data_IF_882073612374
#
_entry.id   IF_882073612374
#
_cell.length_a   1.000
_cell.length_b   1.000
_cell.length_c   1.000
_cell.angle_alpha   90.00
_cell.angle_beta   90.00
_cell.angle_gamma   90.00
#
_symmetry.space_group_name_H-M   'P 1'
#
loop_
_entity.id
_entity.type
_entity.pdbx_description
1 polymer ?
#
# COMPACT_ATOMS: atom_id res chain seq x y z
N UNK A 1 -21.10 20.33 -13.94
CA UNK A 1 -22.14 19.39 -13.51
C UNK A 1 -21.60 17.90 -13.43
N UNK A 2 -20.77 17.44 -12.06
CA UNK A 2 -20.48 16.36 -11.67
C UNK A 2 -21.65 15.23 -11.60
N UNK A 3 -21.41 14.24 -12.26
CA UNK A 3 -22.63 13.14 -12.33
C UNK A 3 -22.62 13.18 -10.31
N UNK A 4 -24.21 12.65 -10.28
CA UNK A 4 -24.24 11.63 -8.32
C UNK A 4 -23.30 10.90 -8.37
N UNK A 5 -22.68 11.40 -6.75
CA UNK A 5 -21.79 10.41 -6.44
C UNK A 5 -22.49 9.23 -5.95
N UNK A 6 -22.52 8.33 -6.73
CA UNK A 6 -22.97 6.79 -6.56
C UNK A 6 -21.80 6.46 -5.44
N UNK A 7 -22.75 5.93 -4.10
CA UNK A 7 -21.72 5.33 -2.85
C UNK A 7 -21.34 4.62 -2.84
N UNK A 8 -20.40 4.35 -4.18
CA UNK A 8 -19.77 2.79 -3.98
C UNK A 8 -19.05 2.32 -2.91
N UNK A 9 -19.07 0.95 -2.67
CA UNK A 9 -18.54 0.18 -1.54
C UNK A 9 -17.29 0.55 -1.27
N UNK A 10 -16.59 0.99 -0.15
CA UNK A 10 -15.45 1.23 0.00
C UNK A 10 -14.38 -0.09 -0.68
N UNK A 11 -14.01 0.49 -1.82
CA UNK A 11 -12.82 -0.76 -2.26
C UNK A 11 -12.41 -1.68 -1.53
N UNK A 12 -11.98 -2.58 -1.34
CA UNK A 12 -11.27 -3.22 -0.59
C UNK A 12 -9.71 -3.29 -0.67
N UNK A 13 -9.79 -2.81 -1.94
CA UNK A 13 -8.13 -2.29 -1.43
C UNK A 13 -7.67 -1.91 -1.00
N UNK A 14 -8.69 -0.86 -0.27
CA UNK A 14 -8.17 0.20 0.96
C UNK A 14 -7.60 -0.30 2.15
N UNK A 15 -8.36 -1.26 2.30
CA UNK A 15 -8.83 -2.55 3.28
C UNK A 15 -7.75 -3.16 2.88
N UNK A 16 -6.99 -3.46 2.00
CA UNK A 16 -5.85 -4.47 1.69
C UNK A 16 -4.80 -4.30 3.21
N UNK A 17 -4.52 -2.78 3.24
CA UNK A 17 -3.75 -2.50 4.05
C UNK A 17 -4.02 -2.84 5.26
N UNK A 18 -5.26 -2.65 6.18
CA UNK A 18 -5.55 -3.30 7.38
C UNK A 18 -6.05 -5.51 7.42
N UNK A 19 -6.42 -5.78 5.92
CA UNK A 19 -6.40 -7.13 6.06
C UNK A 19 -5.67 -7.67 6.27
N UNK A 20 -4.11 -7.68 5.52
CA UNK A 20 -2.95 -8.05 5.09
C UNK A 20 -2.31 -8.08 6.51
N UNK A 21 -2.36 -6.92 7.43
CA UNK A 21 -1.48 -7.23 8.08
C UNK A 21 -2.46 -6.99 9.36
N UNK A 22 -3.46 -7.61 9.42
CA UNK A 22 -4.60 -8.54 10.34
C UNK A 22 -4.30 -9.91 10.53
N UNK A 23 -3.73 -10.35 8.81
CA UNK A 23 -3.87 -11.74 9.08
C UNK A 23 -2.01 -12.11 8.81
N UNK A 24 -1.17 -11.11 8.59
CA UNK A 24 0.08 -11.06 8.88
C UNK A 24 0.46 -11.04 10.29
N UNK A 25 -0.05 -9.99 11.31
CA UNK A 25 0.30 -10.25 12.60
C UNK A 25 -1.21 -10.23 13.66
N UNK A 26 -0.60 -10.67 14.59
CA UNK A 26 -1.66 -11.43 15.98
C UNK A 26 -2.21 -10.02 16.27
N UNK A 27 -3.89 -10.24 16.52
CA UNK A 27 -4.44 -9.26 17.03
C UNK A 27 -4.37 -8.60 18.27
N UNK A 28 -3.35 -9.53 18.84
CA UNK A 28 -2.50 -9.01 20.95
C UNK A 28 -1.47 -8.02 20.07
N UNK A 29 -0.83 -7.76 18.75
CA UNK A 29 -0.11 -7.02 18.83
C UNK A 29 -0.47 -5.58 18.12
N UNK A 30 -1.70 -5.47 17.96
CA UNK A 30 -2.44 -3.84 17.49
C UNK A 30 -3.10 -3.71 18.77
N UNK A 31 -3.26 -4.32 20.17
CA UNK A 31 -3.70 -4.16 21.55
C UNK A 31 -2.04 -3.29 22.15
N UNK A 32 -1.29 -4.14 21.82
CA UNK A 32 0.20 -3.89 22.61
C UNK A 32 0.33 -2.81 22.10
N UNK A 33 -0.22 -1.96 20.92
CA UNK A 33 0.80 -0.87 20.36
C UNK A 33 1.50 0.43 21.24
N UNK A 34 0.73 0.85 22.09
CA UNK A 34 1.38 1.32 23.37
C UNK A 34 2.21 0.85 23.52
N UNK A 35 3.08 -0.65 23.68
CA UNK A 35 4.28 -0.66 24.20
C UNK A 35 5.44 -0.73 23.38
N UNK A 36 5.34 -1.21 22.10
CA UNK A 36 6.36 -1.39 21.16
C UNK A 36 6.27 -0.33 19.79
N UNK A 37 5.21 0.57 19.87
CA UNK A 37 5.21 1.92 18.60
C UNK A 37 5.30 0.87 17.54
N UNK A 38 5.05 -0.03 17.19
CA UNK A 38 5.03 -1.02 16.12
C UNK A 38 4.29 -1.03 15.24
N UNK A 39 3.13 0.06 14.97
CA UNK A 39 1.94 -0.25 14.15
C UNK A 39 2.43 1.09 12.85
N UNK A 40 2.16 0.72 11.33
CA UNK A 40 2.33 1.32 11.03
C UNK A 40 1.34 2.71 10.62
N UNK A 41 2.31 4.01 9.92
CA UNK A 41 1.45 4.96 9.49
C UNK A 41 0.99 4.19 8.22
N UNK A 42 0.08 4.85 7.55
CA UNK A 42 -0.75 4.87 6.27
C UNK A 42 -1.72 6.26 5.90
N UNK A 43 -1.95 5.84 4.30
CA UNK A 43 -2.15 7.18 3.49
C UNK A 43 -3.30 6.10 3.28
N UNK A 44 -4.90 7.37 3.44
CA UNK A 44 -5.87 6.64 2.30
C UNK A 44 -6.47 7.63 2.04
N UNK A 45 -7.11 7.86 0.47
CA UNK A 45 -7.98 8.85 0.30
C UNK A 45 -9.16 9.64 0.73
N UNK A 46 -9.10 10.69 0.79
CA UNK A 46 -10.10 11.23 2.07
C UNK A 46 -11.80 11.34 1.70
N UNK A 47 -11.99 11.06 0.69
CA UNK A 47 -13.18 10.75 -0.17
C UNK A 47 -13.35 9.27 0.33
N UNK A 48 -12.60 8.03 0.55
CA UNK A 48 -12.60 6.80 0.76
C UNK A 48 -12.95 7.08 2.04
N UNK A 49 -11.74 7.35 3.13
CA UNK A 49 -12.10 6.62 4.88
C UNK A 49 -12.68 7.55 5.23
N UNK A 50 -12.69 9.23 4.80
CA UNK A 50 -13.70 9.92 5.61
C UNK A 50 -15.15 10.39 5.58
N UNK A 51 -15.28 9.60 4.51
CA UNK A 51 -17.23 9.66 4.54
C UNK A 51 -17.95 10.34 5.38
N UNK A 52 -17.64 9.32 6.75
CA UNK A 52 -18.64 9.83 7.67
C UNK A 52 -17.48 10.13 8.87
N UNK A 53 -17.98 10.96 10.00
CA UNK A 53 -17.53 11.31 11.45
C UNK A 53 -16.45 9.95 12.11
N UNK A 54 -17.69 8.44 12.16
CA UNK A 54 -17.31 7.37 12.79
C UNK A 54 -16.59 6.40 11.95
N UNK A 55 -16.15 6.76 10.46
CA UNK A 55 -15.47 5.82 9.94
C UNK A 55 -13.84 6.58 9.74
N UNK A 56 -14.27 8.07 9.90
CA UNK A 56 -12.82 9.10 10.11
C UNK A 56 -11.64 8.86 11.32
N UNK A 57 -12.72 8.64 12.02
CA UNK A 57 -12.22 8.30 13.57
C UNK A 57 -11.50 6.95 14.05
N UNK A 58 -12.12 5.96 13.12
CA UNK A 58 -11.63 4.66 13.31
C UNK A 58 -10.61 4.30 12.49
N UNK A 59 -10.50 5.19 11.19
CA UNK A 59 -9.36 4.96 9.95
C UNK A 59 -7.80 5.87 11.12
N UNK A 60 -8.56 7.05 11.56
CA UNK A 60 -7.60 7.99 12.52
C UNK A 60 -6.81 7.03 13.29
N UNK A 61 -8.00 6.46 14.25
CA UNK A 61 -6.99 5.40 15.26
C UNK A 61 -6.56 4.74 14.42
N UNK A 62 -6.76 4.03 13.39
CA UNK A 62 -5.54 3.07 12.98
C UNK A 62 -4.57 3.64 12.71
N UNK A 63 -4.20 5.06 13.10
CA UNK A 63 -3.27 5.77 12.07
C UNK A 63 -2.67 5.54 10.87
N UNK A 64 -4.04 6.01 10.00
CA UNK A 64 -4.13 6.04 8.89
C UNK A 64 -4.49 7.58 8.43
N UNK A 65 -3.77 8.47 8.06
CA UNK A 65 -3.94 9.91 7.28
C UNK A 65 -4.61 10.31 6.05
N UNK A 66 -5.89 11.49 6.19
CA UNK A 66 -6.21 11.05 4.34
C UNK A 66 -5.36 11.90 3.70
N UNK A 67 -5.76 11.49 2.25
CA UNK A 67 -4.64 12.51 1.40
C UNK A 67 -6.11 12.90 0.56
N UNK A 68 -5.81 13.88 0.32
CA UNK A 68 -6.66 14.42 -1.10
C UNK A 68 -6.55 14.29 -2.54
N UNK A 69 -6.73 13.88 -3.43
CA UNK A 69 -6.67 13.49 -4.59
C UNK A 69 -7.09 14.52 -5.33
N UNK A 70 -5.63 15.26 -6.70
CA UNK A 70 -5.94 16.25 -7.48
C UNK A 70 -5.38 17.74 -6.51
N UNK A 71 -5.28 17.93 -5.33
CA UNK A 71 -4.58 18.75 -4.56
C UNK A 71 -3.38 19.00 -4.82
N UNK A 72 -2.58 18.54 -5.27
CA UNK A 72 -1.08 18.31 -5.50
C UNK A 72 -0.56 17.37 -4.47
N UNK A 73 1.29 17.30 -4.17
CA UNK A 73 1.82 16.31 -3.25
C UNK A 73 2.22 17.46 -1.97
N UNK A 74 2.23 18.65 -1.93
CA UNK A 74 2.23 19.68 -1.28
C UNK A 74 1.31 19.99 -0.02
N UNK A 75 0.66 18.80 0.86
CA UNK A 75 -0.61 18.59 1.79
C UNK A 75 0.08 18.80 3.12
N UNK A 76 -0.33 18.74 3.99
CA UNK A 76 -0.30 18.56 5.70
C UNK A 76 -0.42 17.01 5.80
N UNK A 77 -1.04 16.21 5.32
CA UNK A 77 -0.59 14.56 5.54
C UNK A 77 0.52 13.84 4.93
N UNK A 78 0.54 14.93 3.94
CA UNK A 78 2.25 14.16 3.50
C UNK A 78 4.04 14.76 4.23
N UNK A 79 3.52 15.88 4.72
CA UNK A 79 4.34 16.41 5.34
C UNK A 79 4.74 15.86 6.65
N UNK A 80 3.49 15.71 7.44
CA UNK A 80 3.45 14.89 8.70
C UNK A 80 3.80 13.67 8.52
N UNK A 81 3.59 12.90 7.22
CA UNK A 81 4.03 11.31 6.99
C UNK A 81 5.60 11.33 7.08
N UNK A 82 6.15 12.41 5.98
CA UNK A 82 7.52 12.40 6.32
C UNK A 82 8.40 13.26 7.68
N UNK A 83 7.75 13.43 8.16
CA UNK A 83 8.23 13.97 9.72
C UNK A 83 7.94 13.12 10.54
N UNK A 84 6.56 12.05 10.57
CA UNK A 84 6.93 10.77 11.11
C UNK A 84 8.19 9.59 11.00
N UNK A 85 7.86 9.29 9.59
CA UNK A 85 9.07 8.68 8.89
C UNK A 85 11.10 9.04 9.31
N UNK A 86 10.70 10.50 9.45
CA UNK A 86 12.32 11.11 10.15
C UNK A 86 12.03 10.84 10.96
N UNK A 87 11.51 10.77 11.84
CA UNK A 87 11.47 10.07 13.84
C UNK A 87 11.57 8.74 13.48
N UNK A 88 11.35 8.27 13.16
CA UNK A 88 12.05 6.64 12.95
C UNK A 88 10.71 5.62 13.06
N UNK A 89 9.14 6.34 12.66
CA UNK A 89 7.99 5.37 12.43
C UNK A 89 8.53 4.69 10.99
N UNK A 90 7.38 3.74 10.92
CA UNK A 90 7.58 3.44 9.71
C UNK A 90 5.88 3.47 9.00
N UNK A 91 6.52 3.73 7.47
CA UNK A 91 5.21 3.77 6.96
C UNK A 91 4.73 3.01 6.16
N UNK A 92 3.52 2.42 5.54
CA UNK A 92 3.12 1.67 4.42
C UNK A 92 2.49 2.33 3.40
N UNK A 93 3.00 2.38 2.05
CA UNK A 93 1.63 3.06 1.16
C UNK A 93 2.02 2.41 -0.33
N UNK A 94 0.48 2.14 -0.73
CA UNK A 94 0.22 2.02 -2.32
C UNK A 94 0.77 3.20 -2.88
N UNK A 95 1.94 3.07 -4.08
CA UNK A 95 2.12 4.03 -4.58
C UNK A 95 0.80 4.73 -6.05
N UNK A 96 0.38 3.39 -6.09
CA UNK A 96 -0.51 2.72 -7.31
C UNK A 96 -1.86 4.03 -7.25
N UNK A 97 -2.06 4.50 -6.06
CA UNK A 97 -3.08 5.87 -6.16
C UNK A 97 -4.70 5.88 -6.40
N UNK A 98 -4.65 4.62 -6.85
CA UNK A 98 -6.29 3.85 -7.52
C UNK A 98 -6.04 2.75 -7.47
N UNK A 99 -7.00 1.82 -7.30
CA UNK A 99 -7.27 0.36 -7.30
C UNK A 99 -7.25 0.07 -8.97
N UNK A 100 -6.23 -0.80 -8.27
CA UNK A 100 -6.07 -1.57 -10.02
C UNK A 100 -7.21 -3.15 -9.79
N UNK A 101 -7.73 -3.15 -11.12
CA UNK A 101 -8.65 -4.30 -11.58
C UNK A 101 -7.70 -5.53 -12.50
N UNK A 102 -6.78 -5.11 -13.27
CA UNK A 102 -6.47 -5.27 -14.35
C UNK A 102 -5.02 -6.70 -14.09
N UNK A 103 -4.94 -6.62 -12.55
CA UNK A 103 -4.44 -8.30 -12.11
C UNK A 103 -2.62 -7.43 -12.10
N UNK A 104 -2.62 -6.19 -12.82
CA UNK A 104 -0.66 -5.89 -13.31
C UNK A 104 -0.47 -4.54 -12.26
N UNK A 105 0.72 -4.33 -12.40
CA UNK A 105 1.15 -3.01 -11.48
C UNK A 105 0.67 -1.60 -12.60
N UNK A 106 0.36 -0.59 -11.25
CA UNK A 106 -0.24 0.25 -12.05
C UNK A 106 0.70 1.13 -12.44
N UNK A 107 0.45 2.52 -13.18
CA UNK A 107 1.37 3.78 -13.07
C UNK A 107 1.59 4.05 -11.16
N UNK A 108 2.78 4.08 -10.89
CA UNK A 108 3.20 4.67 -9.46
C UNK A 108 3.16 6.37 -9.77
N UNK A 109 2.38 6.91 -8.45
CA UNK A 109 2.98 8.14 -8.50
C UNK A 109 4.09 8.34 -7.19
N UNK A 110 4.35 9.56 -7.84
CA UNK A 110 5.77 10.20 -7.31
C UNK A 110 5.57 10.49 -5.64
N UNK A 111 4.55 10.10 -5.01
CA UNK A 111 4.28 10.75 -3.99
C UNK A 111 5.50 10.22 -2.57
N UNK A 112 5.84 8.86 -2.84
CA UNK A 112 6.65 8.20 -2.18
C UNK A 112 8.14 8.78 -1.99
N UNK A 113 8.35 9.17 -3.49
CA UNK A 113 9.99 10.11 -3.27
C UNK A 113 9.73 11.16 -2.26
N UNK A 114 8.67 12.05 -2.72
CA UNK A 114 8.43 13.39 -1.73
C UNK A 114 8.81 12.87 -0.34
N UNK A 115 8.00 11.78 0.54
CA UNK A 115 8.35 11.19 1.59
C UNK A 115 9.62 11.26 1.86
N UNK A 116 10.30 10.46 1.12
CA UNK A 116 11.70 9.91 1.06
C UNK A 116 12.45 11.06 1.33
N UNK A 117 12.09 12.00 0.81
CA UNK A 117 13.24 13.77 0.77
C UNK A 117 12.71 14.36 2.51
N UNK A 118 11.35 14.53 2.19
CA UNK A 118 11.39 14.49 3.63
C UNK A 118 11.33 14.36 4.63
N UNK A 119 11.41 12.72 4.69
CA UNK A 119 11.86 12.08 6.17
C UNK A 119 13.12 12.61 5.93
N UNK A 120 14.16 12.73 5.30
CA UNK A 120 15.96 12.84 5.49
C UNK A 120 15.94 13.73 6.19
N UNK A 121 15.09 15.08 5.32
CA UNK A 121 14.59 16.25 6.12
C UNK A 121 15.02 16.60 7.39
N UNK A 122 14.29 15.68 7.97
CA UNK A 122 13.62 15.92 9.66
C UNK A 122 14.18 14.69 10.21
N UNK A 123 15.33 13.47 9.64
CA UNK A 123 16.10 12.49 9.99
C UNK A 123 17.68 13.42 9.99
N UNK A 124 17.80 14.45 10.04
CA UNK A 124 19.40 15.10 9.71
C UNK A 124 20.34 14.64 8.47
N UNK A 125 19.75 14.40 7.57
CA UNK A 125 19.90 13.13 5.95
C UNK A 125 19.96 11.81 6.10
N UNK A 126 19.52 11.04 7.70
CA UNK A 126 19.47 9.74 7.31
C UNK A 126 18.51 9.76 6.67
N UNK A 127 19.05 8.44 5.10
CA UNK A 127 18.09 7.71 4.33
C UNK A 127 17.25 6.85 5.24
N UNK A 128 15.87 6.62 5.14
CA UNK A 128 14.96 5.75 5.66
C UNK A 128 15.11 4.15 4.74
N UNK A 129 14.99 3.21 5.02
CA UNK A 129 14.78 2.36 4.60
C UNK A 129 13.50 1.64 3.60
N UNK A 130 13.54 1.45 2.58
CA UNK A 130 12.51 1.22 1.62
C UNK A 130 12.60 -0.63 1.40
N UNK A 131 11.43 -0.90 1.92
CA UNK A 131 11.13 -2.12 1.83
C UNK A 131 9.89 -2.31 0.73
N UNK A 132 10.25 -2.89 -0.82
CA UNK A 132 9.45 -3.31 -1.66
C UNK A 132 8.06 -4.61 -0.95
N UNK A 133 6.93 -4.55 -1.10
CA UNK A 133 6.37 -5.27 -1.14
C UNK A 133 5.45 -5.53 -1.78
N UNK A 134 4.76 -7.06 -2.60
CA UNK A 134 3.77 -7.12 -3.60
C UNK A 134 3.16 -8.23 -3.17
N UNK A 135 1.73 -8.30 -3.39
CA UNK A 135 0.69 -9.54 -2.41
C UNK A 135 -0.20 -9.67 -4.08
N UNK A 136 -0.43 -11.24 -3.87
CA UNK A 136 -1.61 -11.54 -5.09
C UNK A 136 -2.35 -12.40 -3.99
N UNK A 137 -3.46 -12.67 -4.83
CA UNK A 137 -4.62 -13.65 -4.26
C UNK A 137 -6.15 -12.89 -3.39
N UNK A 138 -5.38 -11.18 -3.10
CA UNK A 138 -6.49 -10.81 -2.79
C UNK A 138 -8.02 -10.38 -3.35
N UNK A 139 -7.78 -9.97 -4.63
CA UNK A 139 -8.92 -10.54 -5.40
C UNK A 139 -9.97 -11.38 -5.65
N UNK A 140 -9.23 -12.61 -4.58
CA UNK A 140 -10.08 -13.58 -4.27
C UNK A 140 -10.73 -14.09 -2.82
N UNK A 141 -10.12 -12.84 -2.04
CA UNK A 141 -10.64 -12.83 -0.49
C UNK A 141 -12.15 -11.73 -1.08
N UNK A 142 -11.61 -10.49 -1.50
CA UNK A 142 -12.46 -9.80 -2.36
C UNK A 142 -12.52 -9.11 -3.63
N UNK A 143 -13.85 -10.39 -3.94
CA UNK A 143 -14.08 -9.89 -5.18
C UNK A 143 -15.13 -8.63 -5.50
N UNK A 144 -14.46 -8.06 -6.90
CA UNK A 144 -15.11 -6.82 -7.27
C UNK A 144 -16.54 -6.67 -6.66
N UNK A 145 -17.29 -5.74 -6.08
CA UNK A 145 -18.76 -5.43 -5.73
C UNK A 145 -19.01 -6.75 -4.09
N UNK A 146 -17.64 -6.96 -3.69
CA UNK A 146 -18.49 -8.12 -2.83
C UNK A 146 -18.28 -7.15 -1.39
N UNK A 147 -19.32 -7.32 -0.18
CA UNK A 147 -19.25 -6.39 0.67
C UNK A 147 -19.00 -7.15 1.91
N UNK A 148 -18.66 -8.72 1.92
CA UNK A 148 -18.57 -9.53 3.11
C UNK A 148 -16.90 -10.22 2.16
N UNK A 149 -16.04 -10.05 3.43
CA UNK A 149 -14.72 -11.25 2.43
C UNK A 149 -15.20 -12.63 2.38
N UNK A 150 -14.72 -13.47 1.49
CA UNK A 150 -14.63 -15.13 1.30
C UNK A 150 -13.29 -15.69 2.82
N UNK A 151 -13.69 -16.09 3.45
CA UNK A 151 -13.03 -17.00 4.22
C UNK A 151 -12.55 -18.07 3.72
N UNK A 152 -11.07 -18.31 4.12
CA UNK A 152 -10.51 -19.62 3.75
C UNK A 152 -9.98 -19.47 2.22
N UNK A 153 -9.42 -18.25 1.95
CA UNK A 153 -8.56 -17.90 0.47
C UNK A 153 -7.10 -17.99 0.62
N UNK A 154 -6.17 -18.29 0.11
CA UNK A 154 -4.81 -17.50 0.04
C UNK A 154 -4.45 -16.00 -0.14
N UNK A 155 -3.53 -15.53 0.36
CA UNK A 155 -2.85 -14.43 0.06
C UNK A 155 -1.51 -14.64 0.04
N UNK A 156 -0.95 -14.46 -0.98
CA UNK A 156 1.07 -14.45 -1.55
C UNK A 156 1.04 -13.53 -1.40
N UNK A 157 2.40 -13.57 -0.11
CA UNK A 157 2.98 -11.90 -0.19
C UNK A 157 4.63 -12.39 -0.67
N UNK A 158 5.03 -11.33 -1.02
CA UNK A 158 6.41 -11.65 -1.54
C UNK A 158 7.46 -10.54 -1.03
N UNK A 159 8.19 -9.79 -0.01
CA UNK A 159 9.14 -8.88 0.35
C UNK A 159 10.49 -9.13 -0.38
N UNK A 160 10.37 -8.03 -1.00
CA UNK A 160 12.02 -7.70 -1.35
C UNK A 160 12.99 -7.45 -0.63
N UNK A 161 14.12 -7.46 -1.13
CA UNK A 161 15.39 -6.65 -0.53
C UNK A 161 15.31 -5.49 0.18
N UNK A 162 15.91 -4.84 0.63
CA UNK A 162 15.92 -3.25 0.72
C UNK A 162 16.51 -2.58 -0.71
N UNK A 163 15.71 -1.54 -0.98
CA UNK A 163 16.45 -0.75 -1.83
C UNK A 163 17.40 0.39 -1.95
N UNK A 164 18.65 0.15 -2.84
CA UNK A 164 19.26 1.28 -2.30
C UNK A 164 18.67 2.08 -3.50
N UNK A 165 19.08 3.76 -2.41
CA UNK A 165 18.76 5.06 -2.95
C UNK A 165 19.73 5.61 -2.72
N UNK A 166 20.78 5.90 -2.44
CA UNK A 166 21.60 7.00 -2.08
C UNK A 166 22.34 7.56 -2.73
N UNK A 167 22.35 7.12 -4.16
CA UNK A 167 22.92 7.43 -5.51
C UNK A 167 22.02 8.72 -5.92
N UNK A 168 20.42 8.28 -5.58
CA UNK A 168 19.81 9.34 -6.16
C UNK A 168 19.39 10.42 -5.05
N UNK A 169 19.02 10.03 -3.81
CA UNK A 169 18.29 10.51 -2.66
C UNK A 169 19.20 11.31 -1.88
N UNK A 170 20.67 11.51 -2.53
CA UNK A 170 21.52 12.56 -1.86
C UNK A 170 21.37 14.39 -2.72
N UNK A 171 20.61 14.24 -3.54
CA UNK A 171 19.82 15.35 -3.65
C UNK A 171 18.60 15.73 -3.34
N UNK A 172 18.26 14.95 -2.87
CA UNK A 172 17.18 15.75 -1.82
C UNK A 172 17.03 16.58 -0.85
N UNK A 173 16.45 17.83 -1.25
CA UNK A 173 16.86 19.10 -0.58
C UNK A 173 17.95 20.12 -0.63
N UNK A 174 18.24 19.61 -2.10
CA UNK A 174 19.31 19.99 -2.06
C UNK A 174 19.26 21.47 -3.17
N UNK A 175 20.28 22.86 -2.68
CA UNK A 175 19.68 23.52 -3.58
C UNK A 175 19.94 23.36 -4.80
N UNK A 176 19.68 23.78 -6.21
CA UNK A 176 19.81 23.77 -7.21
C UNK A 176 19.66 22.42 -8.04
N UNK A 177 18.65 21.58 -7.41
CA UNK A 177 18.31 20.20 -7.81
C UNK A 177 16.85 20.43 -7.82
N UNK A 178 16.24 20.17 -9.21
CA UNK A 178 14.50 19.79 -9.18
C UNK A 178 14.13 18.73 -8.29
N UNK A 179 13.40 19.04 -7.30
CA UNK A 179 13.31 18.06 -6.37
C UNK A 179 11.89 17.43 -6.80
N UNK A 180 11.41 17.68 -8.14
CA UNK A 180 10.41 16.94 -8.56
C UNK A 180 10.71 15.78 -9.42
N UNK A 181 11.76 16.13 -10.53
CA UNK A 181 12.68 15.00 -11.00
C UNK A 181 13.20 14.34 -9.63
N UNK A 182 14.17 14.80 -8.79
CA UNK A 182 14.47 13.62 -7.98
C UNK A 182 13.51 12.52 -7.48
N UNK A 183 12.30 13.09 -6.97
CA UNK A 183 11.01 12.26 -6.52
C UNK A 183 10.66 11.35 -7.77
N UNK A 184 10.79 11.46 -8.73
CA UNK A 184 10.54 10.72 -9.94
C UNK A 184 11.51 9.76 -10.03
N UNK A 185 12.62 10.23 -10.05
CA UNK A 185 13.65 8.96 -10.41
C UNK A 185 13.60 8.34 -8.96
N UNK A 186 13.44 8.29 -7.77
CA UNK A 186 13.18 7.72 -6.93
C UNK A 186 11.71 6.62 -7.11
N UNK A 187 11.18 7.22 -7.48
CA UNK A 187 9.92 6.38 -7.33
C UNK A 187 9.59 5.15 -8.55
N UNK A 188 10.69 5.85 -9.41
CA UNK A 188 11.12 4.98 -10.82
C UNK A 188 11.77 3.58 -10.05
N UNK A 189 12.82 3.80 -8.97
CA UNK A 189 13.71 2.71 -8.30
C UNK A 189 12.62 1.79 -8.04
N UNK A 190 12.08 2.70 -7.26
CA UNK A 190 10.99 1.49 -5.86
C UNK A 190 10.18 0.87 -7.15
N UNK A 191 9.61 1.19 -7.87
CA UNK A 191 8.66 0.49 -8.94
C UNK A 191 9.36 -0.28 -9.95
N UNK A 192 10.73 -0.27 -10.08
CA UNK A 192 11.44 -1.71 -10.82
C UNK A 192 11.68 -2.24 -9.71
N UNK A 193 12.02 -2.13 -8.98
CA UNK A 193 11.70 -3.07 -7.28
C UNK A 193 10.60 -4.21 -7.24
N UNK A 194 9.06 -3.30 -7.69
CA UNK A 194 8.11 -3.86 -7.16
C UNK A 194 7.89 -4.77 -8.69
N UNK A 195 8.28 -4.16 -9.65
CA UNK A 195 7.74 -5.31 -10.95
C UNK A 195 8.68 -6.05 -11.03
N UNK A 196 10.22 -6.14 -10.43
CA UNK A 196 11.02 -7.28 -9.89
C UNK A 196 10.19 -8.37 -8.94
N UNK A 197 9.49 -8.07 -8.07
CA UNK A 197 8.63 -8.94 -6.73
C UNK A 197 7.41 -9.16 -8.29
N UNK A 198 6.45 -8.64 -9.00
CA UNK A 198 5.39 -8.76 -9.40
C UNK A 198 5.93 -9.75 -10.50
N UNK A 199 6.87 -10.20 -11.70
CA UNK A 199 7.53 -11.03 -12.17
C UNK A 199 7.67 -12.25 -11.59
N UNK A 200 7.81 -12.56 -10.12
CA UNK A 200 8.05 -13.90 -9.40
C UNK A 200 6.65 -14.08 -8.70
N UNK A 201 5.70 -13.31 -8.76
CA UNK A 201 4.76 -13.42 -8.41
C UNK A 201 3.55 -14.57 -8.93
N UNK A 202 2.92 -15.33 -8.07
CA UNK A 202 1.65 -15.97 -8.45
C UNK A 202 0.93 -14.54 -9.74
N UNK A 203 0.46 -15.09 -10.93
CA UNK A 203 -0.34 -14.33 -11.14
C UNK A 203 -1.80 -13.67 -10.53
N UNK A 204 -2.06 -12.70 -10.53
CA UNK A 204 -3.25 -11.82 -9.78
C UNK A 204 -4.16 -12.00 -10.97
N UNK A 205 -4.88 -12.92 -10.85
CA UNK A 205 -6.30 -12.90 -11.55
C UNK A 205 -7.12 -11.89 -11.90
N UNK A 206 -7.58 -10.97 -13.09
CA UNK A 206 -7.82 -10.22 -13.74
C UNK A 206 -9.59 -10.54 -13.30
N UNK A 207 -10.02 -9.13 -12.51
CA UNK A 207 -11.54 -9.35 -12.03
C UNK A 207 -11.85 -8.89 -12.83
N UNK A 208 -12.87 -9.86 -14.00
CA UNK A 208 -13.41 -9.17 -14.50
C UNK A 208 -14.51 -7.80 -14.68
N UNK A 209 -14.78 -6.99 -15.15
CA UNK A 209 -16.08 -6.24 -15.07
C UNK A 209 -17.35 -7.07 -15.33
N UNK A 210 -17.67 -7.44 -14.31
CA UNK A 210 -19.34 -8.35 -14.82
C UNK A 210 -19.20 -9.47 -15.26
N UNK A 211 -18.41 -10.47 -14.88
CA UNK A 211 -19.28 -11.56 -15.32
C UNK A 211 -19.83 -12.53 -14.07
N UNK A 212 -21.09 -13.05 -13.71
CA UNK A 212 -21.78 -13.66 -12.74
C UNK A 212 -20.74 -15.12 -13.28
N UNK A 213 -19.83 -15.53 -12.04
CA UNK A 213 -19.59 -17.05 -12.36
C UNK A 213 -20.60 -17.64 -11.04
N UNK A 214 -21.63 -18.23 -12.06
CA UNK A 214 -22.67 -19.57 -11.91
C UNK A 214 -21.90 -20.34 -10.74
N UNK A 215 -22.17 -21.08 -10.32
CA UNK A 215 -21.47 -21.77 -9.25
C UNK A 215 -20.90 -23.58 -9.92
N UNK A 216 -19.40 -23.79 -9.78
CA UNK A 216 -18.54 -24.47 -9.99
C UNK A 216 -17.53 -25.03 -8.95
N UNK A 217 -18.45 -26.01 -8.66
CA UNK A 217 -17.06 -26.68 -7.33
C UNK A 217 -15.63 -26.57 -7.67
N UNK A 218 -14.61 -26.34 -6.86
CA UNK A 218 -13.17 -25.97 -6.77
C UNK A 218 -12.70 -27.38 -7.26
N UNK A 219 -11.83 -27.48 -8.39
CA UNK A 219 -11.50 -28.72 -8.71
C UNK A 219 -9.41 -28.14 -8.50
N UNK A 220 -8.87 -29.02 -7.00
CA UNK A 220 -8.22 -29.05 -6.29
C UNK A 220 -7.18 -28.95 -7.28
N UNK A 221 -5.90 -28.16 -7.33
CA UNK A 221 -5.00 -27.71 -8.54
C UNK A 221 -3.40 -28.00 -7.49
N UNK A 222 -3.06 -29.33 -7.50
CA UNK A 222 -1.51 -29.57 -6.53
C UNK A 222 -0.53 -28.48 -6.36
N UNK A 223 -0.36 -27.64 -5.15
CA UNK A 223 1.05 -26.96 -5.52
C UNK A 223 2.19 -27.32 -5.09
N UNK A 224 3.02 -27.27 -5.93
CA UNK A 224 4.67 -27.72 -5.34
C UNK A 224 4.64 -26.98 -4.31
N UNK A 225 5.65 -27.69 -3.00
CA UNK A 225 6.05 -26.85 -2.19
C UNK A 225 6.55 -25.41 -2.51
N UNK A 226 6.91 -24.10 -1.52
CA UNK A 226 7.65 -23.40 -2.26
C UNK A 226 9.12 -23.49 -1.35
N UNK A 227 9.94 -22.76 -2.49
CA UNK A 227 11.18 -22.33 -1.99
C UNK A 227 11.48 -21.22 -0.69
N UNK A 228 12.75 -21.38 -0.54
CA UNK A 228 12.59 -20.34 1.11
C UNK A 228 12.60 -19.19 0.74
N UNK A 229 11.52 -18.11 1.39
CA UNK A 229 11.03 -16.83 1.15
C UNK A 229 9.71 -16.65 0.86
N UNK A 230 9.18 -17.49 0.29
CA UNK A 230 7.78 -17.30 -0.13
C UNK A 230 7.01 -17.37 1.27
N UNK A 231 5.82 -16.54 1.56
CA UNK A 231 5.08 -17.12 2.46
C UNK A 231 3.83 -17.27 2.14
N UNK A 232 2.71 -17.96 2.49
CA UNK A 232 1.27 -17.81 2.10
C UNK A 232 0.44 -17.88 3.12
N UNK A 233 -0.38 -16.54 3.11
CA UNK A 233 -0.96 -16.37 4.80
C UNK A 233 -2.40 -16.97 4.43
N UNK A 234 -3.26 -17.50 5.04
CA UNK A 234 -4.74 -17.56 5.17
C UNK A 234 -5.73 -16.79 5.71
N UNK A 235 -6.58 -16.42 4.76
CA UNK A 235 -7.53 -15.07 5.32
C UNK A 235 -8.64 -15.60 5.74
#
# INVERSE_FOLDING_TARGET
MLPPTESLPMPFSTLDDPALFSAILPLSYFFTEHQHGGMRWTLCAKELCYKNALLGQFFQSGKTLPIERGVGLDQLSLRSMGRAVGRGDWLHLFPESRVNYTGTLGTLRWGVGKVICDAMRHSGGRQPTVLPFYHTGMGEVMPYRAVVPSVGRWVHILVGQPVELEDISCRCNRPGHDQKQVWRELTARIGQALQDLEARAPPNLEQPEGVKRHGGTPRALAVGAPAAGEGAVPV
#
